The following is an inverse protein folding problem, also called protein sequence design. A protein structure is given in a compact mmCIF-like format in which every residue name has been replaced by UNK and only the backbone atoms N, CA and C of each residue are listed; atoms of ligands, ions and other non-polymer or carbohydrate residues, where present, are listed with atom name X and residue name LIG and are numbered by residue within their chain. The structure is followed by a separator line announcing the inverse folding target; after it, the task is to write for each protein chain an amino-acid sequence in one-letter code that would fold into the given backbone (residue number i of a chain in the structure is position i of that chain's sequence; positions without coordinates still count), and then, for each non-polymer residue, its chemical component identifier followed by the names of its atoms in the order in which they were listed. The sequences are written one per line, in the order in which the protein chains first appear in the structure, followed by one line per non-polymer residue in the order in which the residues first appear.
data_IF_071705529606
#
_entry.id   IF_071705529606
#
_cell.length_a   1.000
_cell.length_b   1.000
_cell.length_c   1.000
_cell.angle_alpha   90.00
_cell.angle_beta   90.00
_cell.angle_gamma   90.00
#
_symmetry.space_group_name_H-M   'P 1'
#
loop_
_entity.id
_entity.type
_entity.pdbx_description
1 polymer ?
#
# COMPACT_ATOMS: atom_id res chain seq x y z
N UNK A 1 -0.10 -13.83 -6.56
CA UNK A 1 1.16 -13.20 -6.43
C UNK A 1 0.74 -12.40 -7.08
N UNK A 2 0.30 -11.24 -6.30
CA UNK A 2 0.54 -9.83 -6.87
C UNK A 2 1.84 -9.33 -7.97
N UNK A 3 1.18 -8.92 -9.20
CA UNK A 3 2.45 -8.57 -9.85
C UNK A 3 3.37 -6.88 -9.18
N UNK A 4 2.42 -6.40 -8.99
CA UNK A 4 2.94 -5.06 -8.02
C UNK A 4 3.97 -5.32 -6.79
N UNK A 5 3.10 -6.20 -5.76
CA UNK A 5 4.57 -6.87 -4.98
C UNK A 5 5.41 -7.56 -5.26
N UNK A 6 5.55 -8.18 -6.46
CA UNK A 6 6.94 -8.66 -6.84
C UNK A 6 7.57 -7.70 -7.70
N UNK A 7 7.26 -6.40 -7.93
CA UNK A 7 7.89 -5.52 -8.33
C UNK A 7 8.58 -4.84 -7.33
N UNK A 8 7.35 -4.48 -6.27
CA UNK A 8 8.60 -3.28 -5.65
C UNK A 8 9.65 -4.24 -4.26
N UNK A 9 9.05 -5.41 -4.22
CA UNK A 9 10.22 -6.84 -3.58
C UNK A 9 11.30 -7.17 -4.27
N UNK A 10 11.25 -6.67 -5.74
CA UNK A 10 12.55 -7.10 -6.27
C UNK A 10 13.34 -6.07 -6.57
N UNK A 11 12.57 -4.80 -7.03
CA UNK A 11 13.27 -3.50 -6.59
C UNK A 11 14.41 -2.91 -5.80
N UNK A 12 13.74 -3.29 -4.29
CA UNK A 12 14.58 -2.96 -3.11
C UNK A 12 15.73 -4.61 -3.09
N UNK A 13 15.08 -5.89 -3.43
CA UNK A 13 15.95 -6.70 -2.97
C UNK A 13 17.19 -6.51 -3.81
N UNK A 14 17.27 -5.82 -5.31
CA UNK A 14 18.06 -6.14 -6.29
C UNK A 14 19.54 -5.55 -5.86
N UNK A 15 19.68 -4.59 -5.36
CA UNK A 15 20.96 -4.29 -4.94
C UNK A 15 21.55 -3.69 -6.19
N UNK A 16 20.59 -3.03 -7.48
CA UNK A 16 20.66 -3.19 -8.49
C UNK A 16 19.75 -1.72 -8.90
N UNK A 17 20.39 -0.45 -9.13
CA UNK A 17 19.82 0.35 -9.51
C UNK A 17 18.37 1.49 -8.90
N UNK A 18 18.45 1.07 -7.45
CA UNK A 18 17.36 2.10 -6.66
C UNK A 18 17.00 3.47 -7.56
N UNK A 19 15.80 3.82 -8.10
CA UNK A 19 15.30 4.42 -8.68
C UNK A 19 16.47 6.12 -7.67
N UNK A 20 17.06 6.90 -8.58
CA UNK A 20 17.80 7.86 -7.88
C UNK A 20 17.85 8.48 -6.31
N UNK A 21 18.98 8.50 -5.87
CA UNK A 21 19.48 8.28 -4.20
C UNK A 21 18.57 9.83 -3.79
N UNK A 22 17.33 10.50 -4.37
CA UNK A 22 17.06 11.45 -4.07
C UNK A 22 15.18 10.62 -4.06
N UNK A 23 15.17 9.44 -4.54
CA UNK A 23 13.52 9.00 -4.47
C UNK A 23 13.16 8.87 -2.89
N UNK A 24 11.64 9.29 -3.17
CA UNK A 24 11.03 8.65 -1.73
C UNK A 24 9.57 8.23 -2.26
N UNK A 25 9.40 6.90 -1.15
CA UNK A 25 8.68 5.73 -1.13
C UNK A 25 7.50 6.23 -0.67
N UNK A 26 6.34 6.27 -1.21
CA UNK A 26 4.98 6.60 -0.73
C UNK A 26 4.06 5.24 -0.54
N UNK A 27 3.40 4.74 0.33
CA UNK A 27 2.62 3.48 0.40
C UNK A 27 1.23 3.74 0.99
N UNK A 28 0.43 4.20 0.66
CA UNK A 28 -1.11 4.64 1.05
C UNK A 28 -1.69 3.15 0.84
N UNK A 29 -1.48 2.46 0.26
CA UNK A 29 -2.44 1.16 -0.38
C UNK A 29 -2.20 0.04 0.38
N UNK A 30 -1.21 -0.59 0.46
CA UNK A 30 -1.46 -1.93 1.64
C UNK A 30 0.13 -2.58 1.75
N UNK A 31 -0.28 -2.62 3.34
CA UNK A 31 1.06 -3.16 3.75
C UNK A 31 2.02 -4.53 3.39
N UNK A 32 1.54 -5.16 2.82
CA UNK A 32 1.37 -6.28 2.05
C UNK A 32 2.64 -6.21 0.83
N UNK A 33 2.46 -5.28 0.01
CA UNK A 33 3.17 -4.95 -1.16
C UNK A 33 4.63 -4.37 -0.96
N UNK A 34 4.89 -4.60 0.23
CA UNK A 34 6.33 -3.81 0.70
C UNK A 34 6.96 -4.79 1.89
N UNK A 35 8.57 -5.34 1.64
CA UNK A 35 9.18 -5.67 2.31
C UNK A 35 9.12 -4.74 3.35
N UNK A 36 9.27 -4.61 4.19
CA UNK A 36 9.48 -3.87 5.07
C UNK A 36 10.66 -3.62 5.69
N UNK A 37 11.53 -5.01 5.72
CA UNK A 37 12.91 -5.11 6.40
C UNK A 37 13.97 -4.18 5.39
N UNK A 38 13.55 -4.53 3.69
CA UNK A 38 14.31 -4.18 2.95
C UNK A 38 14.24 -2.38 2.76
N UNK A 39 13.10 -2.11 2.87
CA UNK A 39 12.66 -0.38 2.95
C UNK A 39 13.42 -0.06 4.07
N UNK A 40 13.70 -0.52 5.15
CA UNK A 40 14.18 0.39 6.22
C UNK A 40 15.86 -0.12 6.31
N UNK A 41 16.28 -1.01 5.47
CA UNK A 41 17.87 -1.22 5.08
C UNK A 41 17.79 -0.01 3.89
N UNK A 42 17.17 0.19 3.22
CA UNK A 42 17.46 0.91 1.79
C UNK A 42 17.43 2.57 2.55
N UNK A 43 16.61 2.94 3.54
CA UNK A 43 16.11 4.14 3.92
C UNK A 43 17.70 4.48 4.75
N UNK A 44 18.17 3.47 5.55
CA UNK A 44 19.36 3.44 6.49
C UNK A 44 20.43 4.06 5.96
N UNK A 45 21.05 2.96 4.79
CA UNK A 45 21.60 3.04 3.88
C UNK A 45 21.94 4.43 2.93
N UNK A 46 20.81 4.88 3.23
CA UNK A 46 20.64 6.50 1.86
C UNK A 46 20.38 6.29 0.61
N UNK A 47 19.92 4.75 0.41
CA UNK A 47 19.47 4.44 -0.63
C UNK A 47 18.14 5.19 -1.41
N UNK A 48 17.19 5.29 -0.39
CA UNK A 48 16.48 6.14 -0.59
C UNK A 48 16.23 7.05 0.24
N UNK A 49 15.69 8.91 0.12
CA UNK A 49 16.25 9.84 0.51
C UNK A 49 14.50 9.84 1.32
N UNK A 50 13.59 8.90 1.21
CA UNK A 50 12.53 8.83 2.42
C UNK A 50 11.67 7.70 2.28
N UNK A 51 11.14 7.61 2.86
CA UNK A 51 9.21 6.86 2.98
C UNK A 51 8.05 7.56 3.90
N UNK A 52 6.83 7.43 2.87
CA UNK A 52 5.33 8.14 3.64
C UNK A 52 4.90 6.62 3.69
N UNK A 53 4.90 5.70 5.04
CA UNK A 53 3.64 4.69 5.27
C UNK A 53 2.31 4.78 5.94
N UNK A 54 1.02 4.82 5.12
CA UNK A 54 0.09 5.06 5.70
C UNK A 54 -0.26 3.15 6.41
N UNK A 55 0.32 1.94 5.40
CA UNK A 55 0.17 0.90 5.77
C UNK A 55 1.21 -0.24 6.04
N UNK A 56 0.83 -1.27 6.78
CA UNK A 56 2.04 -2.05 7.41
C UNK A 56 1.56 -3.55 7.00
N UNK A 57 2.55 -4.70 7.23
CA UNK A 57 2.05 -5.81 7.58
C UNK A 57 1.34 -6.40 8.47
N UNK A 58 1.99 -5.82 9.47
CA UNK A 58 0.93 -5.99 10.59
C UNK A 58 -0.19 -4.99 11.12
N UNK A 59 -1.13 -4.76 11.09
CA UNK A 59 -1.68 -3.19 12.45
C UNK A 59 -2.11 -3.67 13.26
N UNK A 60 -2.14 -2.57 14.15
CA UNK A 60 -1.58 -1.78 14.82
C UNK A 60 0.06 -2.19 14.36
N UNK A 61 0.92 -1.14 14.05
CA UNK A 61 2.24 -1.46 13.75
C UNK A 61 2.86 -1.40 15.10
N UNK A 62 3.38 -2.97 15.36
CA UNK A 62 4.18 -3.20 16.85
C UNK A 62 4.85 -1.81 17.32
N UNK A 63 4.89 -1.76 18.39
CA UNK A 63 5.73 -0.80 19.35
C UNK A 63 7.29 -0.53 19.28
N UNK A 64 7.74 -2.13 19.19
CA UNK A 64 9.12 -2.53 18.62
C UNK A 64 9.45 -2.75 17.27
N UNK A 65 8.90 -2.39 16.10
CA UNK A 65 8.96 -1.80 14.86
C UNK A 65 9.93 -1.65 14.34
N UNK A 66 11.05 -2.05 13.64
CA UNK A 66 12.15 -1.45 13.64
C UNK A 66 11.90 -0.09 12.78
N UNK A 67 10.99 0.18 11.84
CA UNK A 67 10.23 1.16 11.04
C UNK A 67 10.06 2.72 11.73
N UNK A 68 9.99 2.86 13.21
CA UNK A 68 10.00 3.74 13.93
C UNK A 68 11.25 4.15 14.17
N UNK A 69 11.95 3.61 13.97
CA UNK A 69 13.57 4.48 14.45
C UNK A 69 14.54 4.23 13.17
N UNK A 70 13.69 4.01 11.87
CA UNK A 70 13.96 4.10 10.81
C UNK A 70 14.34 5.57 10.29
N UNK A 71 15.70 5.84 9.52
CA UNK A 71 15.62 7.97 9.65
C UNK A 71 14.61 8.04 8.35
N UNK A 72 14.28 9.28 8.38
CA UNK A 72 13.37 9.83 6.88
C UNK A 72 12.23 8.92 6.80
N UNK A 73 11.75 8.40 8.05
CA UNK A 73 10.04 7.65 8.05
C UNK A 73 9.00 8.79 8.25
N UNK A 74 8.09 8.99 7.44
CA UNK A 74 6.65 9.46 8.59
C UNK A 74 5.70 8.45 8.01
N UNK A 75 5.47 8.24 9.05
CA UNK A 75 4.06 7.15 9.31
C UNK A 75 2.93 7.50 10.19
N UNK A 76 1.76 7.20 9.33
CA UNK A 76 0.60 7.48 9.88
C UNK A 76 -0.36 6.22 10.28
N UNK A 77 -1.81 6.24 10.40
CA UNK A 77 -2.37 5.40 10.88
C UNK A 77 -3.72 4.48 10.00
N UNK A 78 -3.68 4.79 8.85
CA UNK A 78 -4.16 4.42 7.59
C UNK A 78 -5.10 5.12 7.53
N UNK A 79 -5.07 6.20 7.80
CA UNK A 79 -6.42 7.55 7.29
C UNK A 79 -6.27 8.04 5.53
N UNK A 80 -5.69 7.66 5.19
CA UNK A 80 -5.39 7.88 3.49
C UNK A 80 -6.74 7.40 2.42
N UNK A 81 -7.65 6.44 2.87
CA UNK A 81 -8.93 6.23 2.43
C UNK A 81 -9.77 6.24 3.24
N UNK A 82 -10.26 7.34 4.05
CA UNK A 82 -11.41 7.31 5.03
C UNK A 82 -12.52 7.42 3.99
N UNK A 83 -13.21 5.98 4.46
CA UNK A 83 -14.61 5.39 3.39
C UNK A 83 -15.76 6.52 4.10
N UNK A 84 -16.10 7.71 3.90
CA UNK A 84 -17.32 8.08 3.88
C UNK A 84 -18.07 7.43 3.82
N UNK A 85 -19.63 7.13 4.34
CA UNK A 85 -20.76 6.57 4.19
C UNK A 85 -21.79 6.85 3.48
N UNK A 86 -22.15 8.39 3.64
CA UNK A 86 -22.30 9.43 2.41
C UNK A 86 -21.89 8.71 1.16
N UNK A 87 -20.95 8.17 0.36
CA UNK A 87 -20.33 8.12 -1.05
C UNK A 87 -20.50 6.67 -0.82
N UNK A 88 -20.45 5.64 0.19
CA UNK A 88 -20.32 4.58 -0.12
C UNK A 88 -21.59 3.49 -0.48
N UNK A 89 -22.11 4.61 0.16
CA UNK A 89 -24.19 4.15 0.87
C UNK A 89 -24.97 4.26 -0.79
N UNK A 90 -24.82 5.30 -1.71
CA UNK A 90 -25.24 5.04 -3.11
C UNK A 90 -24.72 4.28 -4.04
N UNK A 91 -23.64 3.73 -4.27
CA UNK A 91 -23.28 2.85 -4.92
C UNK A 91 -23.18 1.15 -4.73
N UNK A 92 -23.34 1.18 -3.01
CA UNK A 92 -23.76 -0.08 -2.62
C UNK A 92 -25.68 -0.11 -2.63
N UNK A 93 -26.19 1.01 -2.79
CA UNK A 93 -27.54 0.55 -2.99
C UNK A 93 -28.09 0.73 -4.59
N UNK A 94 -27.06 1.44 -5.00
CA UNK A 94 -27.37 1.00 -7.05
C UNK A 94 -26.32 -0.46 -7.90
N UNK A 95 -25.73 -1.06 -7.02
CA UNK A 95 -25.28 -2.49 -7.07
C UNK A 95 -26.49 -3.15 -6.27
N UNK A 96 -26.44 -2.88 -5.65
CA UNK A 96 -28.19 -3.86 -5.01
C UNK A 96 -29.21 -4.09 -6.36
N UNK A 97 -29.91 -2.64 -6.93
CA UNK A 97 -30.64 -2.81 -7.47
C UNK A 97 -30.12 -3.65 -9.03
N UNK A 98 -29.01 -3.33 -9.21
CA UNK A 98 -28.47 -3.99 -10.07
C UNK A 98 -28.51 -5.45 -10.29
N UNK A 99 -28.01 -6.58 -9.36
CA UNK A 99 -28.33 -7.58 -8.38
C UNK A 99 -29.70 -7.84 -8.28
N UNK A 100 -30.68 -7.35 -8.22
CA UNK A 100 -32.07 -7.87 -7.93
C UNK A 100 -32.49 -7.84 -9.70
N UNK A 101 -32.03 -6.89 -10.36
CA UNK A 101 -32.27 -7.04 -12.07
C UNK A 101 -31.71 -7.51 -12.96
N UNK A 102 -31.08 -8.43 -12.32
CA UNK A 102 -29.83 -9.22 -12.68
C UNK A 102 -28.81 -8.56 -13.87
N UNK A 103 -28.83 -7.50 -13.94
CA UNK A 103 -27.85 -6.32 -14.55
C UNK A 103 -26.26 -6.47 -13.68
N UNK A 104 -25.28 -6.16 -14.90
CA UNK A 104 -23.56 -6.20 -14.13
C UNK A 104 -23.56 -5.28 -13.21
N UNK A 105 -22.70 -6.02 -12.29
CA UNK A 105 -22.66 -4.77 -10.74
C UNK A 105 -21.17 -3.77 -11.58
N UNK A 106 -21.14 -2.29 -10.95
CA UNK A 106 -20.44 -1.60 -10.77
C UNK A 106 -19.11 -2.17 -9.70
N UNK A 107 -18.09 -1.47 -10.83
CA UNK A 107 -16.66 -1.50 -9.40
C UNK A 107 -16.33 -3.26 -9.11
N UNK A 108 -16.94 -3.62 -10.02
CA UNK A 108 -16.65 -5.46 -10.40
C UNK A 108 -14.99 -5.68 -10.19
N UNK A 109 -14.21 -6.15 -8.67
CA UNK A 109 -12.66 -6.79 -8.46
C UNK A 109 -12.67 -7.68 -9.67
N UNK A 110 -11.59 -8.02 -10.52
CA UNK A 110 -11.02 -8.40 -11.51
C UNK A 110 -9.81 -9.14 -10.61
N UNK A 111 -10.65 -10.48 -10.21
CA UNK A 111 -9.41 -11.08 -9.40
C UNK A 111 -8.27 -12.13 -9.88
N UNK A 112 -8.31 -11.96 -10.97
CA UNK A 112 -6.97 -12.55 -11.85
C UNK A 112 -6.21 -11.46 -12.11
N UNK A 113 -6.64 -10.10 -12.14
CA UNK A 113 -5.76 -8.64 -12.38
C UNK A 113 -5.03 -8.44 -10.54
N UNK A 114 -6.19 -8.72 -9.90
CA UNK A 114 -5.85 -8.00 -8.37
C UNK A 114 -6.11 -7.21 -8.01
N UNK A 115 -7.23 -6.34 -9.46
CA UNK A 115 -8.28 -4.99 -8.31
C UNK A 115 -9.24 -4.46 -9.34
#
# INVERSE_FOLDING_TARGET
MDRAALAIRTVLRAGDAVPAPRAVFVNPGRGSVVDEAALAAALTDGRLAGAILDVFQTEPLPPDHILWRTPNTIITSHPAALSNPGDIAPIFIENYRRLVAGQPLQYRVDFEAGY
#
